data_IF_015228509523
#
_entry.id   IF_015228509523
#
_cell.length_a   1.000
_cell.length_b   1.000
_cell.length_c   1.000
_cell.angle_alpha   90.00
_cell.angle_beta   90.00
_cell.angle_gamma   90.00
#
_symmetry.space_group_name_H-M   'P 1'
#
loop_
_entity.id
_entity.type
_entity.pdbx_description
1 polymer ?
#
# COMPACT_ATOMS: atom_id res chain seq x y z
N UNK A 1 -42.73 59.48 -10.33
CA UNK A 1 -42.59 58.25 -9.87
C UNK A 1 -40.88 57.70 -9.88
N UNK A 2 -40.21 57.70 -8.66
CA UNK A 2 -38.29 57.73 -8.99
C UNK A 2 -38.52 56.02 -9.61
N UNK A 3 -37.68 55.55 -10.09
CA UNK A 3 -37.04 54.19 -10.35
C UNK A 3 -35.86 54.28 -9.51
N UNK A 4 -36.02 53.36 -8.98
CA UNK A 4 -34.74 52.54 -7.93
C UNK A 4 -34.48 51.77 -8.92
N UNK A 5 -33.18 52.00 -9.35
CA UNK A 5 -32.16 51.08 -10.03
C UNK A 5 -32.14 49.83 -8.98
N UNK A 6 -32.33 48.14 -9.38
CA UNK A 6 -32.02 47.06 -8.68
C UNK A 6 -30.49 46.83 -8.73
N UNK A 7 -29.42 47.20 -7.59
CA UNK A 7 -28.56 46.14 -7.92
C UNK A 7 -28.44 44.71 -8.19
N UNK A 8 -28.39 44.56 -9.06
CA UNK A 8 -27.79 43.16 -9.28
C UNK A 8 -26.72 43.22 -8.64
N UNK A 9 -26.68 41.93 -7.36
CA UNK A 9 -25.87 41.88 -6.59
C UNK A 9 -24.25 40.98 -7.85
N UNK A 10 -23.17 42.20 -7.13
CA UNK A 10 -22.02 41.48 -7.90
C UNK A 10 -22.35 39.80 -7.94
N UNK A 11 -22.01 38.91 -8.45
CA UNK A 11 -21.48 37.49 -7.73
C UNK A 11 -20.23 37.75 -6.64
N UNK A 12 -20.57 36.74 -5.81
CA UNK A 12 -19.61 36.98 -4.44
C UNK A 12 -18.31 36.39 -4.97
N UNK A 13 -17.35 37.42 -5.18
CA UNK A 13 -15.87 36.83 -5.42
C UNK A 13 -15.65 35.58 -4.78
N UNK A 14 -15.24 34.64 -5.31
CA UNK A 14 -14.90 33.51 -5.26
C UNK A 14 -13.33 33.46 -4.41
N UNK A 15 -12.83 33.15 -3.59
CA UNK A 15 -11.46 33.61 -2.71
C UNK A 15 -10.74 32.74 -2.83
N UNK A 16 -11.38 31.32 -3.11
CA UNK A 16 -10.04 30.61 -4.47
C UNK A 16 -10.84 30.52 -5.42
N UNK A 17 -10.11 30.60 -6.63
CA UNK A 17 -10.64 29.91 -8.18
C UNK A 17 -11.17 28.29 -7.94
N UNK A 18 -12.14 28.08 -8.96
CA UNK A 18 -12.71 27.15 -8.50
C UNK A 18 -12.08 25.50 -9.09
N UNK A 19 -10.34 26.25 -10.10
CA UNK A 19 -9.86 25.54 -10.84
C UNK A 19 -8.64 25.49 -9.64
N UNK A 20 -8.24 26.14 -8.94
CA UNK A 20 -7.73 25.80 -7.81
C UNK A 20 -8.03 24.51 -7.07
N UNK A 21 -8.99 24.63 -6.11
CA UNK A 21 -9.58 23.68 -5.53
C UNK A 21 -10.17 22.39 -6.32
N UNK A 22 -10.15 22.27 -7.60
CA UNK A 22 -10.47 21.38 -8.30
C UNK A 22 -9.13 20.45 -8.10
N UNK A 23 -7.82 21.12 -9.06
CA UNK A 23 -7.01 20.98 -8.70
C UNK A 23 -6.36 20.14 -7.35
N UNK A 24 -6.20 20.66 -6.42
CA UNK A 24 -5.98 20.62 -5.32
C UNK A 24 -6.67 18.99 -4.89
N UNK A 25 -8.13 18.90 -5.31
CA UNK A 25 -8.99 17.78 -5.24
C UNK A 25 -8.34 16.32 -5.84
N UNK A 26 -8.11 16.94 -6.90
CA UNK A 26 -7.77 15.69 -7.98
C UNK A 26 -6.10 15.24 -7.70
N UNK A 27 -5.43 16.05 -7.20
CA UNK A 27 -3.96 15.72 -6.33
C UNK A 27 -4.24 15.37 -5.20
N UNK A 28 -5.07 15.27 -3.95
CA UNK A 28 -5.34 15.00 -3.15
C UNK A 28 -6.39 13.15 -3.20
N UNK A 29 -7.23 13.19 -4.25
CA UNK A 29 -7.82 12.39 -4.45
C UNK A 29 -6.51 11.02 -4.68
N UNK A 30 -5.64 11.38 -5.79
CA UNK A 30 -4.88 10.65 -6.24
C UNK A 30 -3.68 9.94 -4.77
N UNK A 31 -3.41 10.41 -3.91
CA UNK A 31 -2.68 10.55 -2.99
C UNK A 31 -3.29 9.69 -2.01
N UNK A 32 -4.60 9.69 -2.20
CA UNK A 32 -5.71 8.78 -0.80
C UNK A 32 -6.21 7.34 -1.50
N UNK A 33 -6.25 7.49 -3.13
CA UNK A 33 -5.60 5.92 -3.86
C UNK A 33 -4.55 5.50 -3.79
N UNK A 34 -3.32 5.82 -3.82
CA UNK A 34 -2.33 5.63 -3.14
C UNK A 34 -2.23 5.06 -2.17
N UNK A 35 -2.66 5.61 -1.03
CA UNK A 35 -2.20 4.93 0.51
C UNK A 35 -2.98 4.17 0.39
N UNK A 36 -4.32 4.12 0.01
CA UNK A 36 -5.25 2.60 0.55
C UNK A 36 -4.70 1.38 -0.38
N UNK A 37 -4.06 1.56 -1.75
CA UNK A 37 -3.15 0.90 -2.70
C UNK A 37 -1.81 0.16 -1.85
N UNK A 38 -0.91 1.38 -1.55
CA UNK A 38 -0.09 0.63 -0.37
C UNK A 38 -0.27 -0.06 0.64
N UNK A 39 -1.37 0.53 1.03
CA UNK A 39 -1.94 -0.61 2.99
C UNK A 39 -2.03 -2.03 2.53
N UNK A 40 -2.62 -1.90 0.93
CA UNK A 40 -3.49 -3.37 1.01
C UNK A 40 -2.33 -4.25 0.49
N UNK A 41 -1.13 -3.55 -0.36
CA UNK A 41 -0.23 -4.34 -1.10
C UNK A 41 0.95 -4.70 -0.03
N UNK A 42 0.46 -3.86 0.63
CA UNK A 42 1.71 -4.39 2.25
C UNK A 42 0.93 -5.66 2.46
N UNK A 43 -0.49 -5.61 2.93
CA UNK A 43 -1.04 -6.61 4.10
C UNK A 43 -1.02 -7.53 2.91
N UNK A 44 -1.43 -7.91 1.53
CA UNK A 44 -1.17 -9.35 0.51
C UNK A 44 0.48 -9.77 0.62
N UNK A 45 0.98 -8.86 0.67
CA UNK A 45 2.62 -9.43 0.58
C UNK A 45 2.74 -10.02 2.09
N UNK A 46 2.31 -9.83 3.13
CA UNK A 46 2.68 -10.13 4.57
C UNK A 46 2.13 -11.37 4.51
N UNK A 47 0.79 -11.20 3.93
CA UNK A 47 -0.13 -12.84 3.78
C UNK A 47 0.35 -13.84 2.97
N UNK A 48 1.15 -13.11 1.70
CA UNK A 48 1.71 -14.23 0.89
C UNK A 48 2.83 -15.02 1.57
N UNK A 49 3.73 -14.12 2.33
CA UNK A 49 4.67 -14.58 2.97
C UNK A 49 4.24 -15.65 4.60
N UNK A 50 2.90 -15.29 4.91
CA UNK A 50 2.45 -16.70 6.06
C UNK A 50 2.25 -17.65 5.52
N UNK A 51 1.92 -17.37 4.03
CA UNK A 51 0.99 -18.90 3.68
C UNK A 51 2.05 -19.54 2.98
N UNK A 52 3.41 -18.90 2.73
CA UNK A 52 4.70 -19.58 2.25
C UNK A 52 5.31 -20.03 3.31
N UNK A 53 5.60 -19.48 4.54
CA UNK A 53 6.06 -20.48 5.63
C UNK A 53 5.37 -21.33 5.98
N UNK A 54 3.78 -21.31 6.34
CA UNK A 54 2.74 -22.11 6.81
C UNK A 54 2.80 -23.37 6.00
N UNK A 55 2.99 -23.31 4.13
CA UNK A 55 3.29 -24.52 3.67
C UNK A 55 4.86 -24.90 3.35
N UNK A 56 5.31 -24.25 3.74
CA UNK A 56 6.76 -25.06 3.99
C UNK A 56 6.82 -25.64 5.39
N UNK A 57 6.52 -25.43 6.50
CA UNK A 57 6.57 -25.99 7.61
C UNK A 57 5.13 -27.59 7.67
N UNK A 58 4.38 -27.63 6.56
CA UNK A 58 3.47 -28.49 6.38
C UNK A 58 4.11 -29.59 6.00
N UNK A 59 5.03 -29.29 4.80
CA UNK A 59 5.91 -30.21 3.72
C UNK A 59 6.84 -30.78 4.88
N UNK A 60 7.47 -29.94 5.28
CA UNK A 60 8.67 -30.85 6.45
C UNK A 60 7.72 -31.88 7.24
N UNK A 61 7.15 -31.28 8.07
CA UNK A 61 5.87 -32.06 8.78
C UNK A 61 5.59 -33.33 8.11
N UNK A 62 5.24 -33.08 7.44
CA UNK A 62 4.72 -34.83 6.44
C UNK A 62 5.97 -35.58 5.70
N UNK A 63 7.30 -34.73 5.61
CA UNK A 63 8.16 -36.01 5.64
C UNK A 63 8.77 -36.28 6.86
N UNK A 64 8.57 -35.72 7.78
CA UNK A 64 9.15 -36.03 8.96
C UNK A 64 8.27 -37.49 9.76
N UNK A 65 7.18 -37.08 9.54
CA UNK A 65 5.64 -38.20 9.71
C UNK A 65 5.73 -39.71 8.72
N UNK A 66 6.43 -39.42 7.95
CA UNK A 66 6.75 -40.34 7.10
C UNK A 66 7.84 -41.07 7.75
N UNK A 67 8.81 -40.35 7.71
CA UNK A 67 10.67 -41.01 8.32
C UNK A 67 9.88 -41.72 9.47
N UNK A 68 8.84 -41.44 10.18
CA UNK A 68 9.02 -42.05 11.47
C UNK A 68 7.91 -43.46 11.08
N UNK A 69 7.48 -43.76 10.10
CA UNK A 69 6.72 -44.18 10.04
C UNK A 69 7.34 -46.03 9.97
N UNK A 70 6.87 -46.96 10.81
CA UNK A 70 7.65 -48.28 11.00
C UNK A 70 7.71 -49.37 9.67
N UNK A 71 7.30 -48.63 8.75
CA UNK A 71 7.83 -48.99 7.17
C UNK A 71 8.90 -49.03 6.71
N UNK A 72 9.75 -47.93 6.95
CA UNK A 72 11.07 -47.45 7.34
C UNK A 72 12.08 -48.44 7.92
N UNK A 73 11.86 -49.43 8.85
CA UNK A 73 12.82 -49.97 9.32
C UNK A 73 12.77 -51.15 8.58
N UNK A 74 11.37 -51.45 7.86
CA UNK A 74 10.96 -52.84 7.13
C UNK A 74 11.72 -52.74 6.20
N UNK A 75 11.80 -51.79 5.18
CA UNK A 75 12.42 -51.33 3.40
C UNK A 75 13.38 -50.54 3.80
N UNK A 76 14.37 -51.05 3.47
CA UNK A 76 16.10 -50.47 3.43
C UNK A 76 15.82 -49.16 2.27
N UNK A 77 14.75 -49.40 1.06
CA UNK A 77 15.12 -48.33 0.15
C UNK A 77 13.86 -47.53 0.21
N UNK A 78 12.90 -47.96 0.69
CA UNK A 78 11.97 -46.85 1.38
C UNK A 78 12.44 -45.72 2.83
N UNK A 79 12.92 -46.09 3.25
CA UNK A 79 13.60 -45.47 4.41
C UNK A 79 14.61 -44.52 3.48
N UNK A 80 15.30 -44.97 2.25
CA UNK A 80 16.46 -44.43 1.47
C UNK A 80 15.89 -42.92 0.97
N UNK A 81 14.72 -43.29 0.26
CA UNK A 81 13.63 -42.51 -0.66
C UNK A 81 13.09 -41.50 0.77
N UNK A 82 12.79 -42.30 1.43
CA UNK A 82 11.74 -40.97 2.60
C UNK A 82 12.94 -39.88 3.08
N UNK A 83 14.00 -40.53 3.50
CA UNK A 83 15.34 -39.74 4.08
C UNK A 83 15.64 -39.06 2.97
N UNK A 84 15.78 -39.05 1.97
CA UNK A 84 16.08 -38.20 0.65
C UNK A 84 14.86 -37.07 0.53
N UNK A 85 13.24 -37.23 0.82
CA UNK A 85 13.07 -36.35 0.87
C UNK A 85 12.69 -35.68 2.05
N UNK A 86 12.73 -36.07 3.06
CA UNK A 86 13.06 -35.23 4.33
C UNK A 86 14.01 -34.26 4.10
N UNK A 87 15.33 -34.73 3.68
CA UNK A 87 16.28 -33.68 3.53
C UNK A 87 15.88 -32.41 2.62
N UNK A 88 14.93 -33.23 1.13
CA UNK A 88 14.95 -31.92 0.62
C UNK A 88 13.71 -30.91 0.71
N UNK A 89 12.79 -31.80 1.76
CA UNK A 89 11.71 -30.54 2.78
C UNK A 89 12.43 -29.70 3.73
N UNK A 90 13.42 -30.14 4.24
CA UNK A 90 13.89 -29.36 4.71
C UNK A 90 15.19 -27.93 4.64
N UNK A 91 15.53 -28.59 3.55
CA UNK A 91 16.43 -27.30 2.65
C UNK A 91 15.59 -26.66 1.95
N UNK A 92 14.13 -26.81 1.25
CA UNK A 92 13.39 -26.31 0.55
C UNK A 92 12.69 -25.31 1.71
N UNK A 93 11.95 -25.77 3.03
CA UNK A 93 11.62 -24.51 4.40
C UNK A 93 13.20 -23.49 4.38
N UNK A 94 14.33 -24.14 4.41
CA UNK A 94 15.09 -23.59 4.49
C UNK A 94 15.24 -22.02 3.71
N UNK A 95 15.28 -22.67 2.24
CA UNK A 95 15.48 -21.64 0.80
C UNK A 95 14.32 -20.43 1.13
N UNK A 96 12.72 -21.06 1.56
CA UNK A 96 11.58 -20.58 1.69
C UNK A 96 11.67 -19.33 3.43
N UNK A 97 12.06 -19.36 3.64
CA UNK A 97 12.75 -18.80 5.05
C UNK A 97 13.61 -17.50 4.96
N UNK A 98 14.93 -17.80 3.81
CA UNK A 98 15.69 -16.63 3.57
C UNK A 98 14.79 -15.83 2.49
N UNK A 99 14.06 -16.54 1.52
CA UNK A 99 12.87 -15.63 0.33
C UNK A 99 11.76 -14.83 1.28
N UNK A 100 11.60 -15.17 2.55
CA UNK A 100 10.44 -14.62 3.17
C UNK A 100 11.33 -13.72 3.68
N UNK A 101 12.95 -13.60 4.55
CA UNK A 101 13.48 -12.77 5.04
C UNK A 101 13.91 -11.33 4.13
N UNK A 102 13.78 -11.64 2.59
CA UNK A 102 14.34 -11.13 1.23
C UNK A 102 12.90 -10.23 1.27
N UNK A 103 11.90 -10.49 1.22
CA UNK A 103 10.80 -9.99 0.94
C UNK A 103 10.16 -9.03 1.67
N UNK A 104 10.43 -9.49 3.54
CA UNK A 104 10.23 -8.48 4.28
C UNK A 104 10.91 -7.14 4.25
N UNK A 105 12.56 -7.24 3.82
CA UNK A 105 13.35 -6.52 3.92
C UNK A 105 13.79 -5.20 2.75
N UNK A 106 12.78 -5.97 1.27
CA UNK A 106 13.29 -5.16 -0.02
C UNK A 106 11.80 -5.11 -0.34
N UNK A 107 10.47 -5.34 0.30
CA UNK A 107 9.01 -4.76 -0.25
C UNK A 107 8.43 -4.48 1.56
N UNK A 108 8.42 -5.05 2.08
CA UNK A 108 7.63 -4.92 3.12
C UNK A 108 7.49 -3.58 4.06
N UNK A 109 8.87 -3.51 4.64
CA UNK A 109 9.79 -2.40 5.28
C UNK A 109 9.69 -1.24 4.44
N UNK A 110 10.44 -1.43 3.05
CA UNK A 110 10.20 0.19 2.05
C UNK A 110 8.60 0.47 2.10
N UNK A 111 7.82 0.01 1.80
CA UNK A 111 6.41 -0.11 1.66
C UNK A 111 5.61 0.76 3.17
N UNK A 112 6.59 0.20 4.05
CA UNK A 112 5.86 0.43 5.57
C UNK A 112 6.63 2.10 6.17
N UNK A 113 7.59 2.22 5.64
CA UNK A 113 7.96 3.61 5.74
C UNK A 113 7.13 4.52 4.38
N UNK A 114 7.10 3.94 3.27
CA UNK A 114 6.62 5.17 2.42
C UNK A 114 4.87 5.37 3.42
N UNK A 115 4.36 4.23 3.69
CA UNK A 115 2.96 4.47 4.12
C UNK A 115 3.09 5.61 5.73
N UNK A 116 4.15 5.73 5.97
CA UNK A 116 4.56 6.40 7.31
C UNK A 116 4.02 7.93 6.84
N UNK A 117 4.44 8.43 5.91
CA UNK A 117 4.25 9.95 5.40
C UNK A 117 3.09 10.21 5.58
N UNK A 118 2.28 9.77 4.56
CA UNK A 118 0.28 9.88 4.42
C UNK A 118 0.01 10.64 6.22
N UNK A 119 0.07 10.10 7.44
CA UNK A 119 -0.48 11.02 8.52
C UNK A 119 -0.58 12.19 8.11
N UNK A 120 0.80 12.79 7.51
CA UNK A 120 1.39 13.75 8.46
C UNK A 120 0.96 14.80 6.84
N UNK A 121 0.76 14.34 5.87
CA UNK A 121 0.56 14.86 4.31
C UNK A 121 -1.05 15.11 5.04
N UNK A 122 -2.20 14.00 5.48
CA UNK A 122 -3.38 14.22 5.99
C UNK A 122 -3.42 15.47 6.75
N UNK A 123 -2.53 15.27 7.87
CA UNK A 123 -2.50 16.56 8.42
C UNK A 123 -2.82 17.82 8.60
N UNK A 124 -1.72 17.63 7.23
CA UNK A 124 -1.34 19.18 6.31
C UNK A 124 -2.47 19.85 5.76
N UNK A 125 -2.90 19.03 4.75
CA UNK A 125 -4.07 19.47 3.91
C UNK A 125 -4.94 19.51 5.10
N UNK A 126 -5.21 19.22 6.43
CA UNK A 126 -6.82 19.12 7.41
C UNK A 126 -6.35 20.72 7.65
N UNK A 127 -4.81 21.05 8.27
CA UNK A 127 -4.64 22.29 8.54
C UNK A 127 -5.37 23.20 7.16
N UNK A 128 -4.95 23.20 6.27
CA UNK A 128 -5.10 23.83 5.02
C UNK A 128 -6.59 24.01 5.00
N UNK A 129 -7.62 23.01 5.20
CA UNK A 129 -9.00 22.61 5.21
C UNK A 129 -9.20 24.10 6.16
N UNK A 130 -8.84 24.00 7.71
CA UNK A 130 -9.49 24.82 8.56
C UNK A 130 -8.44 26.33 8.46
N UNK A 131 -7.79 26.28 7.65
CA UNK A 131 -7.55 28.04 7.72
C UNK A 131 -8.37 28.34 6.56
N UNK A 132 -8.44 27.50 5.52
CA UNK A 132 -9.83 28.27 4.18
C UNK A 132 -10.93 28.33 4.80
N UNK A 133 -11.63 27.88 5.93
CA UNK A 133 -12.58 27.69 6.74
C UNK A 133 -12.77 29.32 7.14
N UNK A 134 -11.70 29.65 8.30
CA UNK A 134 -11.32 30.69 8.85
C UNK A 134 -11.08 32.01 8.09
N UNK A 135 -10.43 31.74 7.04
CA UNK A 135 -10.32 32.39 5.67
C UNK A 135 -11.49 33.15 5.61
N UNK A 136 -12.82 31.97 4.54
CA UNK A 136 -14.13 32.53 4.22
C UNK A 136 -14.71 33.19 5.08
N UNK A 137 -14.75 32.69 6.95
CA UNK A 137 -15.44 33.63 7.90
C UNK A 137 -15.12 34.91 7.48
N UNK A 138 -13.90 35.62 8.14
CA UNK A 138 -12.75 36.76 8.32
C UNK A 138 -13.60 37.26 6.52
N UNK A 139 -13.13 36.77 5.15
CA UNK A 139 -13.34 37.68 4.71
C UNK A 139 -15.05 38.19 4.50
N UNK A 140 -16.13 37.11 5.09
CA UNK A 140 -17.57 37.31 4.84
C UNK A 140 -17.86 38.66 5.87
N UNK A 141 -16.95 38.73 7.02
CA UNK A 141 -16.55 39.72 8.01
C UNK A 141 -16.21 40.98 7.07
N UNK A 142 -15.79 41.27 6.76
CA UNK A 142 -14.86 42.19 5.62
C UNK A 142 -16.13 42.83 4.66
N UNK A 143 -16.68 41.58 4.07
CA UNK A 143 -17.76 41.92 2.88
C UNK A 143 -19.17 42.38 3.62
N UNK A 144 -18.77 42.31 4.79
CA UNK A 144 -20.64 43.19 5.64
C UNK A 144 -20.19 44.12 6.07
N UNK A 145 -19.02 44.74 6.40
CA UNK A 145 -18.60 45.97 6.37
C UNK A 145 -18.58 47.18 5.32
N UNK A 146 -17.88 46.27 4.42
CA UNK A 146 -17.76 47.29 2.77
C UNK A 146 -19.20 47.56 2.44
N UNK A 147 -20.32 46.86 1.84
CA UNK A 147 -21.95 46.43 1.84
C UNK A 147 -22.37 47.78 2.77
N UNK A 148 -22.03 48.26 4.06
CA UNK A 148 -22.59 49.20 4.93
C UNK A 148 -22.04 50.63 4.27
N UNK A 149 -23.12 51.76 4.69
CA UNK A 149 -22.52 52.95 4.55
C UNK A 149 -21.25 53.46 4.97
N UNK A 150 -20.55 54.63 4.53
CA UNK A 150 -19.26 54.65 4.61
C UNK A 150 -19.03 55.79 5.77
N UNK A 151 -19.82 55.42 7.00
CA UNK A 151 -19.70 56.15 8.31
C UNK A 151 -17.83 56.45 8.58
N UNK A 152 -17.54 57.24 9.92
CA UNK A 152 -16.01 56.97 10.34
C UNK A 152 -15.90 55.62 11.49
N UNK A 153 -17.43 55.59 12.08
CA UNK A 153 -17.43 54.04 12.87
C UNK A 153 -16.97 52.83 12.14
N UNK A 154 -17.57 52.52 10.73
CA UNK A 154 -17.89 51.39 9.88
C UNK A 154 -16.45 51.71 9.04
N UNK A 155 -15.62 52.40 8.63
CA UNK A 155 -14.41 52.67 8.08
C UNK A 155 -13.40 51.76 9.04
N UNK A 156 -13.64 52.10 10.21
CA UNK A 156 -12.17 51.59 11.50
C UNK A 156 -12.90 50.73 11.59
N UNK A 157 -14.04 49.86 12.04
CA UNK A 157 -14.10 48.74 11.81
C UNK A 157 -13.79 47.43 10.56
N UNK A 158 -13.95 48.22 9.61
CA UNK A 158 -13.78 47.60 8.48
C UNK A 158 -12.19 47.25 7.91
N UNK A 159 -11.10 48.34 8.39
CA UNK A 159 -9.97 48.61 8.61
C UNK A 159 -9.54 47.46 9.62
N UNK A 160 -10.00 47.42 10.89
CA UNK A 160 -9.79 45.84 11.73
C UNK A 160 -9.72 44.73 11.22
N UNK A 161 -11.27 44.81 10.42
CA UNK A 161 -11.24 43.55 10.14
C UNK A 161 -10.55 43.02 8.63
N UNK A 162 -10.17 43.97 7.96
CA UNK A 162 -8.97 43.84 7.41
C UNK A 162 -7.86 43.64 7.72
N UNK A 163 -7.13 43.93 8.63
CA UNK A 163 -5.93 43.63 9.26
C UNK A 163 -6.15 42.38 10.18
N UNK A 164 -7.19 41.64 10.71
CA UNK A 164 -7.21 40.55 10.98
C UNK A 164 -7.31 39.59 9.62
N UNK A 165 -7.83 39.92 8.79
CA UNK A 165 -8.09 38.93 7.78
C UNK A 165 -6.52 38.84 7.03
N UNK A 166 -5.71 39.80 6.61
CA UNK A 166 -4.68 39.44 6.50
C UNK A 166 -3.41 38.21 6.70
N UNK A 167 -3.14 38.10 7.99
CA UNK A 167 -2.63 37.23 8.04
C UNK A 167 -2.77 35.58 7.90
N UNK A 168 -4.15 35.43 8.27
CA UNK A 168 -5.07 34.07 8.38
C UNK A 168 -5.02 34.26 6.17
N UNK A 169 -5.04 34.86 5.78
CA UNK A 169 -5.07 35.01 4.08
C UNK A 169 -3.67 34.27 3.54
N UNK A 170 -2.69 34.76 4.10
CA UNK A 170 -1.14 34.51 4.18
C UNK A 170 -1.25 33.33 4.64
N UNK A 171 -1.51 33.04 5.59
CA UNK A 171 -1.44 31.14 6.59
C UNK A 171 -1.85 30.32 5.33
N UNK A 172 -2.94 30.84 4.41
CA UNK A 172 -3.43 29.84 3.30
C UNK A 172 -2.95 30.04 2.29
N UNK A 173 -3.08 31.19 1.98
CA UNK A 173 -2.27 30.94 0.53
C UNK A 173 -0.67 30.35 0.51
N UNK A 174 0.06 30.48 1.48
CA UNK A 174 1.47 29.61 2.12
C UNK A 174 0.98 27.86 1.88
N UNK A 175 0.09 27.53 2.74
CA UNK A 175 -0.33 26.20 2.79
C UNK A 175 -0.70 25.54 1.87
N UNK A 176 -1.51 26.30 0.83
CA UNK A 176 -2.18 25.71 -0.33
C UNK A 176 -1.01 25.85 -1.79
N UNK A 177 -0.40 27.06 -1.40
CA UNK A 177 1.02 26.58 -2.20
C UNK A 177 1.65 25.92 -2.33
N UNK A 178 1.83 25.44 -0.93
CA UNK A 178 3.09 24.20 -0.44
C UNK A 178 2.64 22.64 -1.26
N UNK A 179 1.25 22.43 -0.93
CA UNK A 179 0.73 21.26 -1.15
C UNK A 179 0.32 21.28 -2.61
N UNK A 180 0.03 22.23 -3.00
CA UNK A 180 -0.18 22.34 -4.72
C UNK A 180 1.25 21.89 -5.63
N UNK A 181 2.12 22.00 -4.85
CA UNK A 181 3.89 21.79 -5.34
C UNK A 181 4.05 20.41 -4.76
N UNK A 182 3.98 20.16 -3.62
CA UNK A 182 4.38 18.65 -2.80
C UNK A 182 3.92 17.56 -3.18
N UNK A 183 2.25 17.90 -3.10
CA UNK A 183 1.66 16.18 -3.23
C UNK A 183 1.87 15.94 -4.85
N UNK A 184 1.94 16.40 -5.78
CA UNK A 184 2.67 15.86 -7.35
C UNK A 184 3.70 15.37 -7.35
N UNK A 185 4.49 15.92 -6.58
CA UNK A 185 6.07 15.50 -6.39
C UNK A 185 6.03 14.03 -5.45
N UNK A 186 5.29 13.61 -4.41
CA UNK A 186 5.11 12.86 -3.59
C UNK A 186 4.17 11.61 -4.85
N UNK A 187 3.32 12.01 -5.35
CA UNK A 187 3.05 11.03 -5.84
C UNK A 187 3.96 10.58 -7.41
N UNK A 188 4.94 11.58 -8.01
CA UNK A 188 5.64 10.71 -8.85
C UNK A 188 6.66 9.89 -8.33
N UNK A 189 7.51 10.50 -7.14
CA UNK A 189 8.26 9.21 -6.51
C UNK A 189 7.78 8.07 -6.40
N UNK A 190 6.73 7.62 -6.55
CA UNK A 190 6.08 6.36 -6.20
C UNK A 190 6.75 5.30 -6.78
N UNK A 191 7.18 5.72 -8.42
CA UNK A 191 8.03 5.24 -9.23
C UNK A 191 9.24 4.76 -8.82
N UNK A 192 9.85 6.20 -8.16
CA UNK A 192 11.56 5.43 -7.94
C UNK A 192 11.65 4.76 -6.47
N UNK A 193 9.86 4.93 -6.11
CA UNK A 193 10.62 3.99 -4.42
C UNK A 193 10.02 2.75 -4.53
N UNK A 194 8.72 2.14 -5.23
CA UNK A 194 8.22 1.14 -5.47
C UNK A 194 8.98 0.07 -6.77
N UNK A 195 9.51 0.70 -7.33
CA UNK A 195 10.34 -0.43 -8.52
C UNK A 195 11.31 -1.20 -8.19
N UNK A 196 12.49 -0.50 -7.29
CA UNK A 196 13.58 -1.49 -6.64
C UNK A 196 12.89 -2.96 -5.53
N UNK A 197 11.56 -2.42 -5.03
CA UNK A 197 10.96 -3.45 -4.33
C UNK A 197 10.50 -4.64 -5.06
N UNK A 198 9.87 -3.86 -6.52
CA UNK A 198 9.06 -4.90 -6.78
C UNK A 198 10.18 -6.02 -7.60
N UNK A 199 11.31 -5.39 -8.22
CA UNK A 199 12.26 -6.07 -8.99
C UNK A 199 12.67 -6.66 -7.72
N UNK A 200 13.36 -6.54 -6.79
CA UNK A 200 13.71 -7.87 -5.67
C UNK A 200 12.64 -8.83 -5.13
N UNK A 201 11.03 -8.68 -5.27
CA UNK A 201 10.34 -9.57 -5.76
C UNK A 201 10.06 -10.62 -6.57
N UNK A 202 9.96 -9.82 -7.87
CA UNK A 202 10.53 -10.88 -8.93
C UNK A 202 11.51 -11.79 -8.63
N UNK A 203 12.47 -11.79 -8.47
CA UNK A 203 13.93 -12.10 -8.22
C UNK A 203 14.13 -13.09 -7.22
N UNK A 204 13.21 -12.77 -6.02
CA UNK A 204 12.94 -13.74 -5.33
C UNK A 204 12.32 -15.09 -5.50
N UNK A 205 10.92 -14.56 -6.51
CA UNK A 205 10.36 -15.69 -6.55
C UNK A 205 10.38 -16.98 -8.01
N UNK A 206 11.50 -15.91 -8.73
CA UNK A 206 12.09 -16.53 -9.64
C UNK A 206 12.92 -17.66 -9.37
N UNK A 207 13.71 -17.54 -8.34
CA UNK A 207 14.88 -18.06 -8.43
C UNK A 207 14.52 -19.67 -7.64
N UNK A 208 13.76 -20.28 -7.21
CA UNK A 208 12.94 -21.63 -6.92
C UNK A 208 12.69 -22.07 -7.93
N UNK A 209 12.03 -21.64 -8.86
CA UNK A 209 11.13 -22.08 -9.84
C UNK A 209 12.62 -23.28 -10.33
N UNK A 210 13.17 -21.93 -10.90
CA UNK A 210 14.30 -22.61 -12.12
C UNK A 210 15.17 -23.52 -11.44
N UNK A 211 15.44 -23.73 -10.24
CA UNK A 211 16.27 -25.62 -9.39
C UNK A 211 15.48 -25.31 -8.49
N UNK A 212 14.21 -26.89 -9.14
CA UNK A 212 13.77 -27.67 -7.85
C UNK A 212 14.90 -28.78 -7.23
N UNK A 213 14.88 -28.51 -6.14
CA UNK A 213 16.05 -29.40 -5.37
C UNK A 213 16.26 -30.98 -5.94
N UNK A 214 17.38 -31.44 -6.62
CA UNK A 214 17.43 -32.92 -7.34
C UNK A 214 16.63 -33.96 -6.37
N UNK A 215 16.58 -34.19 -5.29
CA UNK A 215 15.90 -34.98 -4.70
C UNK A 215 14.04 -34.99 -4.96
N UNK A 216 13.82 -34.03 -4.58
CA UNK A 216 12.48 -33.71 -5.29
C UNK A 216 11.87 -34.05 -6.57
N UNK A 217 13.03 -33.36 -7.71
CA UNK A 217 12.94 -34.20 -8.94
C UNK A 217 12.95 -35.81 -9.37
N UNK A 218 13.47 -36.86 -8.49
CA UNK A 218 13.62 -37.81 -8.09
C UNK A 218 12.61 -38.61 -7.79
N UNK A 219 12.14 -38.02 -6.60
CA UNK A 219 10.92 -38.54 -6.21
C UNK A 219 9.27 -38.06 -7.07
N UNK A 220 9.66 -37.31 -8.22
CA UNK A 220 8.92 -37.32 -9.11
C UNK A 220 8.49 -38.37 -10.01
N UNK A 221 9.69 -38.29 -10.77
CA UNK A 221 10.36 -39.50 -11.76
C UNK A 221 10.22 -41.33 -10.76
N UNK A 222 10.68 -41.57 -9.58
CA UNK A 222 10.25 -42.43 -9.16
C UNK A 222 9.05 -42.89 -8.46
N UNK A 223 7.83 -42.01 -8.34
CA UNK A 223 6.83 -42.12 -7.98
C UNK A 223 6.02 -42.44 -9.45
N UNK A 224 6.60 -41.95 -10.52
CA UNK A 224 5.96 -42.40 -11.86
C UNK A 224 6.15 -43.83 -12.08
N UNK A 225 7.41 -44.28 -12.02
CA UNK A 225 7.80 -45.19 -12.24
C UNK A 225 7.36 -46.43 -11.40
N UNK A 226 6.94 -45.94 -9.82
CA UNK A 226 6.74 -46.64 -8.74
C UNK A 226 4.84 -47.36 -8.87
N UNK A 227 4.39 -46.27 -9.81
CA UNK A 227 2.97 -46.42 -10.06
C UNK A 227 3.24 -47.01 -11.63
N UNK A 228 3.53 -47.15 -12.73
CA UNK A 228 3.94 -47.94 -13.36
C UNK A 228 4.63 -49.33 -13.52
N UNK A 229 4.97 -49.87 -12.20
CA UNK A 229 5.63 -51.13 -11.86
C UNK A 229 4.02 -52.26 -12.33
N UNK A 230 4.57 -53.36 -12.75
CA UNK A 230 3.66 -54.56 -13.00
C UNK A 230 3.24 -55.12 -11.72
N UNK A 231 3.68 -54.35 -10.31
CA UNK A 231 3.21 -55.15 -9.20
C UNK A 231 2.38 -54.89 -8.69
N UNK A 232 1.82 -53.34 -8.84
CA UNK A 232 1.24 -52.81 -8.67
C UNK A 232 -0.37 -52.79 -9.06
N UNK A 233 0.19 -53.32 -10.92
CA UNK A 233 -1.21 -53.52 -11.52
C UNK A 233 -1.59 -55.11 -10.95
N UNK A 234 -0.66 -56.17 -10.64
CA UNK A 234 -0.90 -57.33 -10.09
C UNK A 234 -1.87 -56.93 -8.76
N UNK A 235 -1.59 -56.81 -8.02
CA UNK A 235 -2.10 -56.01 -6.46
C UNK A 235 -3.68 -55.16 -6.84
N UNK A 236 -3.30 -54.71 -7.71
CA UNK A 236 -5.32 -54.19 -7.86
C UNK A 236 -6.03 -55.17 -8.53
N UNK A 237 -5.43 -56.58 -9.45
CA UNK A 237 -6.05 -57.16 -10.30
C UNK A 237 -6.30 -58.29 -9.24
N UNK A 238 -6.06 -58.37 -8.09
CA UNK A 238 -5.83 -59.69 -7.64
C UNK A 238 -6.90 -59.25 -5.85
N UNK A 239 -7.12 -58.14 -5.92
CA UNK A 239 -7.76 -57.45 -4.76
C UNK A 239 -9.16 -56.28 -4.85
N UNK A 240 -8.91 -56.18 -5.85
CA UNK A 240 -9.96 -54.92 -6.64
C UNK A 240 -10.91 -55.35 -7.07
#
# INVERSE_FOLDING_TARGET
MSWIPFKIGQPKKQIVPKTVERDFEREYGKLQQLEDQTKKLQKDMKKSTDADVAMSKSAVKISSDLLSNPLCEQDPNFLTMVTALDTAMKRMDSFNQEKVNQIQKTVIEPLKKFSSVFPSLNMAVKRREQTLQDYKRLQSKVEKYEEKEKTGPILAKLHQAREGLRPVKEDFETKNKQLLEEMPKFYSSRIDYCEPSFESLIRAQVRPIVKPPPALAALLSTSTSLCASPEHRLFQMLFG
#
